data_IF_694797988399
#
_entry.id   IF_694797988399
#
_cell.length_a   1.000
_cell.length_b   1.000
_cell.length_c   1.000
_cell.angle_alpha   90.00
_cell.angle_beta   90.00
_cell.angle_gamma   90.00
#
_symmetry.space_group_name_H-M   'P 1'
#
loop_
_entity.id
_entity.type
_entity.pdbx_description
1 polymer ?
#
# COMPACT_ATOMS: atom_id res chain seq x y z
N UNK A 1 -11.37 -13.43 4.85
CA UNK A 1 -11.27 -12.18 3.01
C UNK A 1 -11.71 -11.67 2.24
N UNK A 2 -12.93 -12.59 1.68
CA UNK A 2 -13.64 -11.54 0.60
C UNK A 2 -14.75 -10.74 1.01
N UNK A 3 -15.46 -11.14 2.55
CA UNK A 3 -15.71 -10.47 3.56
C UNK A 3 -15.49 -9.25 3.64
N UNK A 4 -14.17 -9.36 4.34
CA UNK A 4 -13.54 -8.18 5.31
C UNK A 4 -12.76 -6.95 4.10
N UNK A 5 -12.33 -7.67 2.69
CA UNK A 5 -12.36 -6.74 1.63
C UNK A 5 -13.51 -5.73 0.97
N UNK A 6 -14.51 -6.95 1.05
CA UNK A 6 -15.78 -6.15 0.71
C UNK A 6 -16.41 -5.40 1.62
N UNK A 7 -16.24 -5.10 3.02
CA UNK A 7 -16.60 -4.27 4.16
C UNK A 7 -15.33 -2.94 3.86
N UNK A 8 -14.46 -3.21 3.98
CA UNK A 8 -13.40 -2.07 3.23
C UNK A 8 -13.98 -1.31 2.87
N UNK A 9 -14.05 -1.77 1.48
CA UNK A 9 -14.74 -1.36 0.13
C UNK A 9 -15.68 -0.15 0.46
N UNK A 10 -16.95 -0.69 1.52
CA UNK A 10 -18.07 -0.06 1.40
C UNK A 10 -17.87 0.84 2.58
N UNK A 11 -16.93 0.74 3.61
CA UNK A 11 -16.64 1.65 5.04
C UNK A 11 -15.73 3.20 4.09
N UNK A 12 -15.14 2.94 2.92
CA UNK A 12 -14.73 3.51 2.11
C UNK A 12 -15.45 4.72 1.55
N UNK A 13 -17.43 4.60 1.28
CA UNK A 13 -18.25 4.91 0.45
C UNK A 13 -18.40 4.63 -0.53
N UNK A 14 -17.71 3.18 -1.09
CA UNK A 14 -18.31 3.16 -2.11
C UNK A 14 -19.83 1.75 -2.22
N UNK A 15 -20.28 1.87 -3.41
CA UNK A 15 -21.28 0.57 -3.72
C UNK A 15 -20.77 -0.41 -3.02
N UNK A 16 -21.71 -1.68 -2.24
CA UNK A 16 -21.26 -2.86 -2.35
C UNK A 16 -20.89 -3.56 -2.87
N UNK A 17 -19.42 -4.47 -3.59
CA UNK A 17 -19.31 -5.04 -4.23
C UNK A 17 -19.85 -6.75 -4.33
N UNK A 18 -20.07 -7.25 -5.85
CA UNK A 18 -20.94 -8.76 -5.64
C UNK A 18 -19.81 -9.33 -5.48
N UNK A 19 -19.17 -10.56 -4.20
CA UNK A 19 -18.74 -10.94 -3.47
C UNK A 19 -19.32 -12.60 -4.26
N UNK A 20 -18.45 -12.89 -5.58
CA UNK A 20 -19.02 -14.09 -6.14
C UNK A 20 -17.83 -15.48 -6.16
N UNK A 21 -17.87 -16.04 -7.10
CA UNK A 21 -17.20 -17.65 -6.77
C UNK A 21 -15.50 -17.22 -7.43
N UNK A 22 -15.65 -16.10 -8.71
CA UNK A 22 -14.34 -15.01 -8.99
C UNK A 22 -13.54 -14.78 -7.96
N UNK A 23 -13.69 -14.17 -6.66
CA UNK A 23 -13.41 -13.69 -5.58
C UNK A 23 -12.74 -14.60 -4.60
N UNK A 24 -14.10 -15.64 -4.44
CA UNK A 24 -13.31 -17.18 -3.48
C UNK A 24 -12.11 -17.98 -4.42
N UNK A 25 -12.52 -17.97 -5.70
CA UNK A 25 -10.89 -18.69 -6.85
C UNK A 25 -9.39 -17.94 -6.41
N UNK A 26 -9.86 -16.49 -6.65
CA UNK A 26 -8.22 -15.48 -6.26
C UNK A 26 -8.45 -15.79 -4.80
N UNK A 27 -9.00 -15.69 -3.79
CA UNK A 27 -8.72 -15.72 -2.17
C UNK A 27 -7.91 -17.55 -2.53
N UNK A 28 -8.23 -18.16 -2.80
CA UNK A 28 -8.32 -19.54 -2.81
C UNK A 28 -6.66 -19.79 -3.49
N UNK A 29 -7.08 -19.33 -4.74
CA UNK A 29 -5.04 -19.21 -5.58
C UNK A 29 -4.24 -18.02 -4.36
N UNK A 30 -4.30 -17.18 -3.85
CA UNK A 30 -3.38 -16.59 -2.88
C UNK A 30 -2.92 -17.48 -2.12
N UNK A 31 -3.45 -18.33 -1.63
CA UNK A 31 -3.14 -19.26 -0.44
C UNK A 31 -2.25 -20.45 -1.16
N UNK A 32 -2.53 -21.13 -2.12
CA UNK A 32 -2.46 -22.35 -2.74
C UNK A 32 -1.54 -22.05 -3.36
N UNK A 33 -1.19 -21.08 -4.58
CA UNK A 33 -0.51 -21.33 -5.80
C UNK A 33 0.67 -19.83 -5.35
N UNK A 34 0.40 -18.88 -4.84
CA UNK A 34 0.94 -17.82 -4.11
C UNK A 34 1.62 -18.06 -3.07
N UNK A 35 1.42 -18.79 -2.31
CA UNK A 35 1.96 -19.30 -1.11
C UNK A 35 1.33 -18.51 -0.27
N UNK A 36 0.40 -17.43 -0.01
CA UNK A 36 0.37 -16.39 1.26
C UNK A 36 -0.32 -16.58 2.18
N UNK A 37 -0.29 -16.82 3.40
CA UNK A 37 -1.11 -16.97 4.33
C UNK A 37 -2.53 -15.88 4.49
N UNK A 38 -3.19 -16.56 5.22
CA UNK A 38 -4.60 -15.99 5.69
C UNK A 38 -4.35 -14.49 6.01
N UNK A 39 -3.58 -14.11 7.31
CA UNK A 39 -2.98 -12.77 8.21
C UNK A 39 -1.97 -12.08 7.03
N UNK A 40 -1.46 -12.73 6.18
CA UNK A 40 -0.75 -11.55 5.08
C UNK A 40 -1.78 -11.02 3.95
N UNK A 41 -2.27 -11.63 3.71
CA UNK A 41 -3.87 -11.24 2.78
C UNK A 41 -4.64 -9.99 3.62
N UNK A 42 -5.05 -10.47 4.72
CA UNK A 42 -5.71 -9.32 5.78
C UNK A 42 -4.82 -7.99 5.70
N UNK A 43 -3.49 -8.47 6.22
CA UNK A 43 -2.92 -7.04 6.54
C UNK A 43 -2.41 -6.67 4.99
N UNK A 44 -2.57 -7.11 3.59
CA UNK A 44 -2.37 -6.12 2.51
C UNK A 44 -3.96 -5.84 2.08
N UNK A 45 -4.89 -6.06 2.44
CA UNK A 45 -6.36 -5.98 2.39
C UNK A 45 -6.28 -4.03 3.77
N UNK A 46 -6.20 -4.67 4.68
CA UNK A 46 -5.68 -3.17 5.82
C UNK A 46 -4.97 -2.71 4.94
N UNK A 47 -3.72 -2.68 4.34
CA UNK A 47 -2.87 -1.48 4.04
C UNK A 47 -3.02 -0.63 2.80
N UNK A 48 -3.71 -1.53 1.35
CA UNK A 48 -4.21 -0.95 0.39
C UNK A 48 -5.58 -0.26 0.73
N UNK A 49 -6.55 -0.59 1.00
CA UNK A 49 -7.73 0.34 1.51
C UNK A 49 -7.29 1.27 2.35
N UNK A 50 -6.47 1.47 3.31
CA UNK A 50 -6.02 2.71 3.88
C UNK A 50 -5.12 3.75 3.07
N UNK A 51 -4.59 3.48 1.76
CA UNK A 51 -3.85 4.05 1.01
C UNK A 51 -4.41 4.90 0.26
N UNK A 52 -4.44 5.84 -0.26
CA UNK A 52 -5.50 6.72 -1.35
C UNK A 52 -5.63 6.53 -2.47
N UNK A 53 -4.14 6.31 -2.91
CA UNK A 53 -3.61 5.68 -4.07
C UNK A 53 -4.04 4.42 -4.92
N UNK A 54 -3.86 3.68 -3.38
CA UNK A 54 -4.23 2.26 -3.73
C UNK A 54 -5.51 1.41 -3.46
N UNK A 55 -6.65 2.37 -2.85
CA UNK A 55 -7.73 2.26 -2.83
C UNK A 55 -8.61 1.90 -3.92
N UNK A 56 -8.79 2.52 -4.33
CA UNK A 56 -9.59 2.79 -6.04
C UNK A 56 -8.83 1.83 -6.93
N UNK A 57 -7.51 1.12 -6.44
CA UNK A 57 -7.08 0.63 -7.95
C UNK A 57 -7.69 -1.28 -7.41
N UNK A 58 -7.74 -1.01 -5.94
CA UNK A 58 -7.99 -2.47 -5.80
C UNK A 58 -9.43 -2.68 -4.97
N UNK A 59 -10.17 -3.18 -5.95
CA UNK A 59 -11.53 -2.99 -5.63
C UNK A 59 -12.20 -4.68 -6.22
N UNK A 60 -11.18 -5.42 -6.24
CA UNK A 60 -11.98 -7.08 -5.79
C UNK A 60 -10.87 -7.88 -5.53
N UNK A 61 -10.82 -9.42 -5.21
CA UNK A 61 -10.06 -10.30 -5.05
C UNK A 61 -8.93 -10.38 -5.71
N UNK A 62 -9.43 -10.48 -7.49
CA UNK A 62 -8.77 -10.85 -8.85
C UNK A 62 -7.61 -9.50 -8.12
N UNK A 63 -8.12 -8.33 -8.10
CA UNK A 63 -6.91 -6.99 -8.59
C UNK A 63 -6.12 -6.91 -7.29
N UNK A 64 -6.44 -7.59 -5.95
CA UNK A 64 -5.55 -7.50 -5.12
C UNK A 64 -4.56 -8.58 -5.81
N UNK A 65 -5.00 -9.84 -5.84
CA UNK A 65 -3.80 -10.86 -5.87
C UNK A 65 -3.33 -10.55 -7.46
N UNK A 66 -3.48 -9.87 -8.67
CA UNK A 66 -2.68 -9.38 -9.64
C UNK A 66 -1.82 -8.19 -9.04
N UNK A 67 -2.22 -7.40 -8.00
CA UNK A 67 -1.15 -5.86 -7.11
C UNK A 67 -0.46 -6.73 -6.53
N UNK A 68 -0.85 -7.65 -5.97
CA UNK A 68 -0.19 -8.02 -4.50
C UNK A 68 1.42 -7.73 -4.28
N UNK A 69 2.33 -7.81 -5.03
CA UNK A 69 3.82 -8.03 -4.93
C UNK A 69 4.08 -6.33 -5.07
N UNK A 70 3.09 -5.31 -6.21
CA UNK A 70 4.02 -3.92 -6.25
C UNK A 70 3.35 -3.48 -4.82
N UNK A 71 1.94 -3.73 -4.27
CA UNK A 71 1.81 -3.46 -3.49
C UNK A 71 2.53 -3.43 -1.67
N UNK A 72 3.08 -4.90 -1.41
CA UNK A 72 4.10 -5.42 -0.86
C UNK A 72 5.70 -4.54 -1.20
N UNK A 73 5.80 -4.43 -1.75
CA UNK A 73 6.84 -3.64 -2.30
C UNK A 73 6.50 -1.93 -2.03
N UNK A 74 5.67 -1.74 -2.36
CA UNK A 74 5.50 -0.13 -1.64
C UNK A 74 5.48 -0.20 -0.47
N UNK A 75 4.45 -0.81 0.42
CA UNK A 75 4.43 -1.25 2.00
C UNK A 75 5.65 -0.88 2.93
N UNK A 76 6.44 -1.64 2.60
CA UNK A 76 7.61 -1.84 2.78
C UNK A 76 8.74 -0.71 3.25
N UNK A 77 8.61 0.17 1.50
CA UNK A 77 9.09 1.58 1.35
C UNK A 77 8.78 2.54 2.08
N UNK A 78 7.37 2.41 2.48
CA UNK A 78 7.17 3.54 3.17
C UNK A 78 7.01 3.57 4.47
N UNK A 79 7.04 2.15 4.88
CA UNK A 79 7.80 1.76 6.64
C UNK A 79 9.60 2.53 6.71
N UNK A 80 9.90 2.32 5.79
CA UNK A 80 11.47 2.68 6.10
C UNK A 80 11.87 4.20 5.77
N UNK A 81 10.63 4.82 5.50
CA UNK A 81 10.84 6.48 5.42
C UNK A 81 10.24 7.06 6.65
N UNK A 82 9.89 6.22 7.76
CA UNK A 82 9.51 6.97 8.98
C UNK A 82 10.30 7.81 9.79
N UNK A 83 11.27 7.19 9.85
CA UNK A 83 12.85 8.01 10.48
C UNK A 83 13.51 8.83 9.80
N UNK A 84 12.93 10.39 9.71
CA UNK A 84 14.27 11.38 9.40
C UNK A 84 15.55 11.00 9.95
N UNK A 85 16.41 11.14 8.65
CA UNK A 85 18.00 10.82 8.92
C UNK A 85 18.31 11.92 10.71
N UNK A 86 19.24 11.67 11.23
CA UNK A 86 19.72 12.03 12.27
C UNK A 86 20.25 13.71 11.39
N UNK A 87 19.38 14.90 12.13
CA UNK A 87 19.72 16.25 11.49
C UNK A 87 21.03 16.30 10.96
N UNK A 88 21.37 16.37 9.67
CA UNK A 88 22.51 16.76 9.13
C UNK A 88 22.93 18.38 9.88
N UNK A 89 23.85 18.51 10.76
CA UNK A 89 24.52 19.44 10.56
C UNK A 89 24.19 20.78 9.66
N UNK A 90 23.42 21.92 10.49
CA UNK A 90 23.35 22.81 8.93
C UNK A 90 24.66 22.97 7.86
N UNK A 91 24.50 22.45 6.75
CA UNK A 91 25.31 23.24 6.07
C UNK A 91 25.16 24.90 5.72
N UNK A 92 26.68 25.32 6.63
CA UNK A 92 27.40 26.64 6.01
C UNK A 92 26.88 27.05 4.62
N UNK A 93 25.65 27.90 4.08
CA UNK A 93 25.43 28.21 2.45
C UNK A 93 26.74 29.71 2.73
N UNK A 94 27.73 28.38 1.17
CA UNK A 94 28.25 29.59 0.59
C UNK A 94 28.09 30.77 -0.20
N UNK A 95 26.66 31.09 0.65
CA UNK A 95 26.53 32.80 -0.09
C UNK A 95 26.90 33.90 0.73
N UNK A 96 27.71 33.80 1.30
CA UNK A 96 28.42 34.73 1.59
C UNK A 96 29.87 35.06 1.41
N UNK A 97 29.85 35.20 -0.03
CA UNK A 97 31.35 35.18 -0.82
C UNK A 97 31.11 36.04 -2.06
N UNK A 98 30.44 36.85 -2.36
CA UNK A 98 30.10 37.61 -3.43
C UNK A 98 30.25 39.43 -3.27
N UNK A 99 30.61 39.68 -2.08
CA UNK A 99 30.81 41.11 -1.74
C UNK A 99 31.98 41.55 -1.45
N UNK A 100 32.75 40.99 -1.38
CA UNK A 100 34.37 41.21 -0.90
C UNK A 100 35.26 41.41 -2.10
N UNK A 101 34.95 42.59 -3.16
CA UNK A 101 35.72 42.74 -4.51
C UNK A 101 35.28 44.14 -4.94
N UNK A 102 35.47 44.88 -3.71
CA UNK A 102 35.99 46.48 -4.46
C UNK A 102 37.22 47.00 -4.10
#
# INVERSE_FOLDING_TARGET
MCDHLAQRIVANGCKPPTVGTRWRDAARLMMTADGRTEQQIHAAIDWCQNDEFWRSHVMSMPKLREKYDALRLQASAKKGRGSPPPAAPPATSPRDRWMERQ
#
